data_IF_043022426732
#
_entry.id   IF_043022426732
#
_cell.length_a   1.000
_cell.length_b   1.000
_cell.length_c   1.000
_cell.angle_alpha   90.00
_cell.angle_beta   90.00
_cell.angle_gamma   90.00
#
_symmetry.space_group_name_H-M   'P 1'
#
loop_
_entity.id
_entity.type
_entity.pdbx_description
1 polymer ?
#
# COMPACT_ATOMS: atom_id res chain seq x y z
N UNK A 1 -13.63 9.97 17.86
CA UNK A 1 -13.17 10.34 19.58
C UNK A 1 -13.80 9.26 20.13
N UNK A 2 -14.92 8.98 20.50
CA UNK A 2 -15.32 8.03 21.37
C UNK A 2 -14.56 6.54 21.55
N UNK A 3 -14.46 5.86 20.08
CA UNK A 3 -13.82 4.63 20.03
C UNK A 3 -12.23 5.00 20.51
N UNK A 4 -11.15 5.91 20.18
CA UNK A 4 -9.86 5.85 20.41
C UNK A 4 -9.95 6.19 22.20
N UNK A 5 -11.14 7.17 22.61
CA UNK A 5 -11.16 7.19 24.07
C UNK A 5 -11.36 5.37 24.96
N UNK A 6 -12.50 5.00 24.28
CA UNK A 6 -12.48 3.36 24.79
C UNK A 6 -11.17 2.77 24.43
N UNK A 7 -10.26 3.08 23.28
CA UNK A 7 -9.07 2.31 23.57
C UNK A 7 -7.90 2.10 24.35
N UNK A 8 -8.09 3.73 24.80
CA UNK A 8 -7.10 4.57 25.58
C UNK A 8 -6.63 3.78 26.89
N UNK A 9 -7.65 3.02 27.33
CA UNK A 9 -7.77 2.43 28.63
C UNK A 9 -7.64 0.71 28.17
N UNK A 10 -7.23 0.39 27.13
CA UNK A 10 -7.44 -1.20 26.96
C UNK A 10 -5.79 -1.59 26.96
N UNK A 11 -5.10 -1.83 27.67
CA UNK A 11 -3.92 -2.59 27.97
C UNK A 11 -3.89 -4.21 27.01
N UNK A 12 -2.99 -4.84 26.59
CA UNK A 12 -2.65 -6.04 26.27
C UNK A 12 -1.86 -6.34 26.91
N UNK A 13 -2.32 -7.54 28.17
CA UNK A 13 -1.45 -8.57 28.67
C UNK A 13 -0.28 -8.97 27.76
N UNK A 14 1.05 -8.83 27.91
CA UNK A 14 2.10 -9.14 27.08
C UNK A 14 2.93 -9.86 28.13
N UNK A 15 3.16 -11.21 28.05
CA UNK A 15 3.96 -12.37 28.59
C UNK A 15 5.07 -11.89 28.81
N UNK A 16 5.75 -11.57 29.80
CA UNK A 16 7.32 -11.00 30.19
C UNK A 16 7.07 -11.14 32.04
N UNK A 17 8.43 -11.28 32.21
CA UNK A 17 8.61 -11.06 33.40
C UNK A 17 9.38 -9.61 34.48
N UNK A 18 8.32 -9.19 34.82
CA UNK A 18 8.28 -8.07 35.39
C UNK A 18 9.54 -7.04 36.18
N UNK A 19 10.36 -8.17 36.97
CA UNK A 19 11.19 -8.08 37.48
C UNK A 19 12.91 -8.70 37.12
N UNK A 20 12.66 -8.96 35.46
CA UNK A 20 13.96 -9.72 35.10
C UNK A 20 13.83 -8.55 33.95
N UNK A 21 15.82 -8.83 33.68
CA UNK A 21 16.06 -8.02 31.98
C UNK A 21 16.29 -6.65 31.79
N UNK A 22 16.37 -6.06 30.84
CA UNK A 22 15.55 -4.63 30.40
C UNK A 22 14.18 -4.13 30.53
N UNK A 23 14.26 -3.32 30.91
CA UNK A 23 13.06 -2.51 31.59
C UNK A 23 12.54 -1.68 30.29
N UNK A 24 11.60 -1.37 29.62
CA UNK A 24 11.44 -0.43 29.15
C UNK A 24 10.08 0.46 29.57
N UNK A 25 9.79 1.66 30.08
CA UNK A 25 8.43 2.04 30.87
C UNK A 25 8.72 3.61 30.40
N UNK A 26 7.49 4.56 30.63
CA UNK A 26 7.23 5.69 30.81
C UNK A 26 8.46 6.24 32.25
N UNK A 27 8.31 7.78 32.37
CA UNK A 27 8.95 8.32 33.52
C UNK A 27 8.21 7.58 34.51
N UNK A 28 6.62 7.93 34.55
CA UNK A 28 5.68 8.08 35.36
C UNK A 28 5.17 6.89 35.91
N UNK A 29 5.67 5.50 35.26
CA UNK A 29 6.00 4.11 35.40
C UNK A 29 6.43 3.62 36.34
N UNK A 30 7.62 4.09 36.33
CA UNK A 30 9.38 4.02 37.28
C UNK A 30 8.82 4.27 38.27
N UNK A 31 7.27 4.56 39.22
CA UNK A 31 7.02 5.22 40.36
C UNK A 31 7.36 3.32 41.33
N UNK A 32 7.86 4.02 42.47
CA UNK A 32 8.48 3.12 43.67
C UNK A 32 9.61 1.68 43.37
N UNK A 33 9.86 2.13 41.96
CA UNK A 33 10.87 1.36 41.58
C UNK A 33 12.46 1.88 41.40
N UNK A 34 13.37 1.29 41.96
CA UNK A 34 14.74 1.21 42.00
C UNK A 34 15.68 0.56 40.56
N UNK A 35 16.36 1.14 40.40
CA UNK A 35 17.29 0.36 39.33
C UNK A 35 18.80 0.90 39.55
N UNK A 36 19.53 0.07 39.12
CA UNK A 36 21.45 0.04 38.98
C UNK A 36 21.83 0.77 38.27
N UNK A 37 20.89 0.82 36.79
CA UNK A 37 21.84 1.12 36.02
C UNK A 37 19.94 1.84 35.29
N UNK A 38 20.57 3.00 34.77
CA UNK A 38 19.13 4.10 34.21
C UNK A 38 19.79 4.65 32.79
N UNK A 39 19.01 4.14 31.86
CA UNK A 39 18.26 5.36 30.70
C UNK A 39 17.76 6.09 30.12
N UNK A 40 17.51 7.47 30.20
CA UNK A 40 16.84 8.54 29.70
C UNK A 40 16.90 8.62 28.44
N UNK A 41 15.87 8.68 27.96
CA UNK A 41 16.07 8.75 26.88
C UNK A 41 15.00 10.69 26.81
N UNK A 42 15.75 11.32 25.41
CA UNK A 42 14.24 12.42 25.17
C UNK A 42 14.28 13.45 26.28
N UNK A 43 15.48 13.71 27.03
CA UNK A 43 15.13 14.86 28.09
C UNK A 43 15.79 15.58 27.61
N UNK A 44 15.05 16.03 26.79
CA UNK A 44 14.63 17.29 26.14
C UNK A 44 13.76 19.06 27.01
N UNK A 45 13.97 19.87 27.04
CA UNK A 45 12.90 20.73 27.55
C UNK A 45 11.39 20.78 26.64
N UNK A 46 10.42 20.82 27.34
CA UNK A 46 9.08 20.71 26.89
C UNK A 46 8.66 19.19 26.45
N UNK A 47 9.47 18.39 26.70
CA UNK A 47 9.21 16.75 26.41
C UNK A 47 9.42 16.10 28.18
N UNK A 48 10.60 16.61 28.95
CA UNK A 48 10.63 16.59 29.88
C UNK A 48 11.12 17.59 31.03
N UNK A 49 10.32 18.53 31.67
CA UNK A 49 8.66 17.66 32.15
C UNK A 49 8.21 18.70 30.32
N UNK A 50 7.05 18.12 30.27
CA UNK A 50 6.06 17.92 29.35
C UNK A 50 5.38 19.84 29.35
N UNK A 51 5.76 20.10 29.33
CA UNK A 51 5.78 22.25 29.56
C UNK A 51 4.37 22.35 29.16
N UNK A 52 3.88 23.38 28.84
CA UNK A 52 2.56 24.12 28.91
C UNK A 52 1.77 24.23 27.61
N UNK A 53 1.17 22.86 27.64
CA UNK A 53 0.52 22.29 26.24
C UNK A 53 -0.66 22.25 26.20
N UNK A 54 -1.32 22.63 27.93
CA UNK A 54 -3.33 22.86 27.54
C UNK A 54 -3.44 24.01 27.50
N UNK A 55 -4.33 23.91 26.13
CA UNK A 55 -5.41 25.05 25.77
C UNK A 55 -6.31 24.91 26.86
N UNK A 56 -6.68 25.01 28.15
CA UNK A 56 -7.96 25.00 29.11
C UNK A 56 -8.50 26.37 28.40
N UNK A 57 -9.68 26.51 28.43
CA UNK A 57 -10.55 27.62 28.72
C UNK A 57 -10.98 27.88 29.84
N UNK A 58 -10.37 27.55 31.02
CA UNK A 58 -10.04 28.12 32.51
C UNK A 58 -8.65 28.97 32.74
N UNK A 59 -8.60 30.27 32.71
CA UNK A 59 -7.89 30.69 32.77
C UNK A 59 -6.68 30.46 34.12
N UNK A 60 -5.74 30.64 34.03
CA UNK A 60 -4.83 30.16 35.51
C UNK A 60 -4.86 30.57 36.32
N UNK A 61 -5.39 31.88 37.00
CA UNK A 61 -5.82 33.01 38.02
C UNK A 61 -7.33 31.82 38.46
N UNK A 62 -7.89 31.62 37.60
CA UNK A 62 -9.16 30.82 38.03
C UNK A 62 -8.67 29.89 38.75
N UNK A 63 -7.90 28.75 37.91
CA UNK A 63 -7.29 27.71 38.49
C UNK A 63 -7.00 28.09 40.10
N UNK A 64 -5.98 28.77 40.25
CA UNK A 64 -5.35 29.73 40.91
C UNK A 64 -5.86 29.43 42.54
N UNK A 65 -7.54 30.17 41.98
CA UNK A 65 -8.24 30.88 43.08
C UNK A 65 -9.19 29.56 43.69
N UNK A 66 -9.30 28.72 42.77
CA UNK A 66 -10.54 27.40 43.19
C UNK A 66 -9.71 25.95 43.18
N UNK A 67 -7.97 26.27 43.56
CA UNK A 67 -7.20 25.07 43.74
C UNK A 67 -7.31 24.43 43.11
N UNK A 68 -7.98 24.80 42.07
CA UNK A 68 -7.64 23.21 40.82
C UNK A 68 -5.64 22.78 39.90
N UNK A 69 -5.60 21.91 39.95
CA UNK A 69 -4.47 21.83 39.26
C UNK A 69 -3.94 22.40 38.38
N UNK A 70 -2.28 23.02 38.02
CA UNK A 70 -2.23 24.24 37.08
C UNK A 70 -0.70 22.96 36.49
N UNK A 71 0.00 23.63 35.79
CA UNK A 71 0.84 23.32 34.88
C UNK A 71 2.03 22.81 36.38
N UNK A 72 2.03 23.66 37.16
CA UNK A 72 3.31 23.80 38.18
C UNK A 72 3.48 22.32 39.04
N UNK A 73 2.23 22.00 39.60
CA UNK A 73 1.84 20.85 39.89
C UNK A 73 2.05 19.47 38.99
N UNK A 74 1.94 19.57 37.81
CA UNK A 74 2.24 18.39 37.11
C UNK A 74 3.87 18.76 36.75
N UNK A 75 4.38 20.05 36.87
CA UNK A 75 5.99 19.40 36.54
C UNK A 75 6.86 19.62 37.93
N UNK A 76 6.16 19.75 39.23
CA UNK A 76 6.36 18.90 40.16
C UNK A 76 6.49 17.38 40.37
N UNK A 77 5.57 16.62 39.86
CA UNK A 77 5.16 15.10 39.80
C UNK A 77 6.33 14.74 39.14
N UNK A 78 6.67 15.15 38.08
CA UNK A 78 7.15 14.75 36.90
C UNK A 78 9.29 15.35 37.71
N UNK A 79 9.07 16.55 37.83
CA UNK A 79 10.68 16.51 38.77
C UNK A 79 10.72 15.47 39.85
N UNK A 80 10.12 15.27 40.73
CA UNK A 80 9.90 14.14 41.40
C UNK A 80 10.22 12.67 41.12
N UNK A 81 9.22 12.36 39.80
CA UNK A 81 9.88 11.45 39.55
C UNK A 81 11.27 11.05 38.84
N UNK A 82 11.75 12.17 38.09
CA UNK A 82 12.84 11.98 37.78
C UNK A 82 13.79 12.38 38.66
N UNK A 83 14.18 12.64 39.73
CA UNK A 83 15.03 12.71 40.69
C UNK A 83 15.36 11.64 42.03
N UNK A 84 13.74 10.85 41.90
CA UNK A 84 13.48 9.73 43.09
C UNK A 84 14.20 8.40 42.59
N UNK A 85 14.07 8.57 40.52
CA UNK A 85 14.70 7.49 39.78
C UNK A 85 15.88 7.39 40.19
N UNK A 86 16.94 8.66 39.79
CA UNK A 86 18.65 9.17 40.15
C UNK A 86 18.83 8.90 41.18
N UNK A 87 18.58 8.92 42.89
CA UNK A 87 18.20 8.87 43.74
C UNK A 87 19.54 7.07 44.23
N UNK A 88 18.86 6.35 43.55
CA UNK A 88 19.55 4.83 43.79
C UNK A 88 20.38 4.47 42.94
N UNK A 89 20.25 5.12 41.89
CA UNK A 89 21.00 4.85 40.12
C UNK A 89 22.17 4.51 40.68
N UNK A 90 23.15 3.99 40.27
CA UNK A 90 24.90 3.46 39.91
C UNK A 90 25.81 4.28 38.68
N UNK A 91 24.73 3.67 37.45
CA UNK A 91 25.28 4.51 36.66
C UNK A 91 23.83 5.05 35.42
N UNK A 92 23.62 6.49 35.13
CA UNK A 92 22.86 7.03 34.63
C UNK A 92 23.02 7.72 33.53
N UNK A 93 22.64 7.67 32.63
CA UNK A 93 22.60 8.03 30.91
C UNK A 93 21.29 8.78 30.76
N UNK A 94 21.63 10.24 30.38
CA UNK A 94 20.70 10.89 30.03
C UNK A 94 20.69 11.33 28.73
N UNK A 95 19.85 11.51 27.88
CA UNK A 95 20.23 11.30 26.61
C UNK A 95 19.37 12.46 25.60
N UNK A 96 19.33 13.62 24.93
CA UNK A 96 18.61 14.57 25.01
C UNK A 96 19.45 14.93 23.53
N UNK A 97 18.17 15.63 22.57
CA UNK A 97 18.56 16.02 21.47
C UNK A 97 19.13 17.98 21.64
N UNK A 98 20.75 17.80 20.42
CA UNK A 98 21.64 18.89 20.94
C UNK A 98 21.19 19.42 19.34
N UNK A 99 20.58 19.69 18.56
CA UNK A 99 20.30 20.68 17.45
C UNK A 99 20.08 21.34 17.51
N UNK A 100 20.42 22.78 16.75
CA UNK A 100 20.24 24.06 16.47
C UNK A 100 19.20 24.58 15.80
N UNK A 101 18.50 23.18 14.82
CA UNK A 101 17.77 23.86 14.15
C UNK A 101 15.92 23.18 14.22
N UNK A 102 16.21 22.78 15.92
CA UNK A 102 15.02 22.36 16.07
C UNK A 102 14.38 23.21 17.55
N UNK A 103 13.53 23.62 17.64
CA UNK A 103 13.08 24.69 18.67
C UNK A 103 12.54 23.24 19.95
N UNK A 104 12.93 22.38 19.88
CA UNK A 104 13.17 21.44 21.17
C UNK A 104 14.22 20.93 21.40
N UNK A 105 15.30 21.11 20.71
CA UNK A 105 16.81 20.92 21.27
C UNK A 105 17.33 21.64 22.60
N UNK A 106 16.88 21.85 23.07
CA UNK A 106 17.46 22.28 24.72
C UNK A 106 17.51 21.42 25.39
N UNK A 107 18.43 21.35 26.32
CA UNK A 107 18.61 20.13 27.46
C UNK A 107 16.85 20.52 28.31
N UNK A 108 16.36 19.36 28.98
CA UNK A 108 15.50 19.67 30.18
C UNK A 108 16.06 20.75 31.29
N UNK A 109 15.47 21.33 31.97
CA UNK A 109 15.99 22.39 33.31
C UNK A 109 15.92 20.99 34.12
N UNK A 110 15.87 20.04 34.13
CA UNK A 110 16.12 19.06 35.70
C UNK A 110 17.87 19.20 35.47
N UNK A 111 18.19 18.90 34.08
CA UNK A 111 19.97 18.22 33.71
C UNK A 111 20.45 19.57 34.14
N UNK A 112 19.76 20.65 34.04
CA UNK A 112 20.69 21.99 34.43
C UNK A 112 20.53 22.06 35.87
N UNK A 113 19.18 21.88 36.80
CA UNK A 113 19.41 22.04 38.16
C UNK A 113 19.89 20.94 38.48
N UNK A 114 20.10 19.72 38.26
CA UNK A 114 21.15 19.06 38.74
C UNK A 114 22.85 19.07 38.90
N UNK A 115 23.07 19.54 37.62
CA UNK A 115 24.41 20.30 37.45
C UNK A 115 24.48 21.30 38.79
N UNK A 116 23.64 22.20 38.87
CA UNK A 116 23.76 22.76 39.53
C UNK A 116 23.88 22.94 40.95
N UNK A 117 23.12 21.39 41.26
CA UNK A 117 23.14 21.47 42.86
C UNK A 117 24.32 20.57 43.04
N UNK A 118 25.01 19.07 41.84
CA UNK A 118 25.78 18.86 42.42
C UNK A 118 27.13 19.79 42.86
N UNK A 119 27.08 20.93 42.03
CA UNK A 119 28.41 21.63 42.14
C UNK A 119 27.62 22.73 43.84
N UNK A 120 27.07 23.20 43.82
CA UNK A 120 26.42 24.05 44.86
C UNK A 120 26.82 23.07 46.48
N UNK A 121 26.22 21.92 46.28
CA UNK A 121 26.69 21.07 47.58
C UNK A 121 27.65 20.30 47.62
N UNK A 122 29.13 20.86 47.03
CA UNK A 122 29.83 19.77 46.87
C UNK A 122 30.33 18.59 46.89
N UNK A 123 29.25 18.10 45.81
CA UNK A 123 29.02 16.72 45.71
C UNK A 123 30.22 16.07 44.76
N UNK A 124 30.68 16.74 43.73
CA UNK A 124 32.02 16.56 42.56
C UNK A 124 32.31 15.10 43.01
N UNK A 125 32.90 14.57 44.45
CA UNK A 125 33.56 14.08 44.96
C UNK A 125 32.36 12.36 44.80
N UNK A 126 31.42 12.55 45.00
CA UNK A 126 30.23 11.44 45.04
C UNK A 126 29.73 11.12 43.79
N UNK A 127 29.49 12.49 42.92
CA UNK A 127 28.77 12.32 41.78
C UNK A 127 29.48 12.46 40.67
N UNK A 128 29.46 11.89 39.32
CA UNK A 128 30.90 12.50 38.82
C UNK A 128 30.06 12.61 37.51
N UNK A 129 30.03 13.72 37.27
CA UNK A 129 29.32 14.05 35.62
C UNK A 129 30.08 14.22 34.28
N UNK A 130 29.60 13.71 33.51
CA UNK A 130 30.62 13.62 32.28
C UNK A 130 29.58 13.91 30.89
N UNK A 131 30.11 14.53 29.93
CA UNK A 131 29.20 15.20 29.12
C UNK A 131 29.81 15.23 27.63
N UNK A 132 28.89 14.09 26.99
CA UNK A 132 29.84 13.88 25.84
C UNK A 132 28.49 13.96 24.19
N UNK A 133 29.45 14.94 23.83
CA UNK A 133 28.66 15.22 22.74
C UNK A 133 28.47 14.09 21.35
N UNK A 134 27.82 13.29 21.42
CA UNK A 134 27.45 12.13 19.92
C UNK A 134 27.27 13.40 18.33
N UNK A 135 27.91 13.65 17.91
CA UNK A 135 27.22 14.18 16.17
C UNK A 135 27.15 12.61 15.51
N UNK A 136 25.85 13.03 15.49
CA UNK A 136 25.80 11.89 14.30
C UNK A 136 26.43 12.55 12.88
N UNK A 137 28.12 12.02 12.88
CA UNK A 137 28.27 12.65 11.21
C UNK A 137 27.48 12.28 10.46
N UNK A 138 26.24 12.88 9.54
CA UNK A 138 25.73 12.23 8.47
C UNK A 138 26.57 11.17 7.99
N UNK A 139 26.19 9.98 7.83
CA UNK A 139 27.11 9.01 7.47
C UNK A 139 27.42 9.37 5.87
N UNK A 140 28.72 9.84 5.74
CA UNK A 140 29.41 9.94 4.72
C UNK A 140 29.41 8.65 4.01
N UNK A 141 28.26 8.59 2.76
CA UNK A 141 27.44 7.56 2.14
C UNK A 141 28.93 6.46 2.31
N UNK A 142 28.83 5.30 2.82
CA UNK A 142 29.24 3.92 2.71
C UNK A 142 28.41 4.26 1.57
N UNK A 143 29.23 3.77 0.62
CA UNK A 143 28.32 3.70 -0.84
C UNK A 143 27.21 2.53 -0.25
N UNK A 144 26.40 2.70 -0.46
CA UNK A 144 24.68 2.32 -0.59
C UNK A 144 25.10 1.17 -0.89
N UNK A 145 25.91 -0.41 -0.55
CA UNK A 145 26.00 -1.20 -1.33
C UNK A 145 24.31 -1.42 -1.56
N UNK A 146 23.95 -1.52 -2.37
CA UNK A 146 22.44 -1.80 -3.28
C UNK A 146 22.34 -3.44 -3.09
N UNK A 147 21.56 -3.27 -2.45
CA UNK A 147 21.42 -4.90 -1.88
C UNK A 147 21.26 -5.59 -3.32
N UNK A 148 21.85 -6.57 -3.47
CA UNK A 148 21.89 -7.22 -4.49
C UNK A 148 22.20 -9.36 -3.77
N UNK A 149 20.57 -9.58 -4.55
CA UNK A 149 20.73 -11.00 -4.00
C UNK A 149 20.55 -11.88 -5.04
N UNK A 150 21.95 -12.53 -4.89
CA UNK A 150 22.30 -13.64 -6.11
C UNK A 150 21.43 -14.67 -6.25
N UNK A 151 21.06 -15.58 -7.54
CA UNK A 151 20.22 -15.81 -7.43
C UNK A 151 20.87 -17.68 -7.52
N UNK A 152 20.29 -18.06 -6.33
CA UNK A 152 20.94 -19.76 -6.55
C UNK A 152 19.90 -20.89 -6.85
N UNK A 153 20.55 -21.99 -6.27
CA UNK A 153 19.62 -22.84 -7.01
C UNK A 153 18.22 -23.46 -6.60
N UNK A 154 18.48 -23.14 -5.37
CA UNK A 154 16.97 -22.99 -4.52
C UNK A 154 15.84 -22.17 -5.26
N UNK A 155 16.31 -21.01 -5.26
CA UNK A 155 15.91 -20.06 -5.93
C UNK A 155 15.03 -20.18 -7.70
N UNK A 156 15.84 -20.47 -8.37
CA UNK A 156 15.85 -20.80 -9.63
C UNK A 156 14.63 -21.84 -9.53
N UNK A 157 14.53 -23.02 -8.71
CA UNK A 157 14.09 -24.14 -8.53
C UNK A 157 12.59 -23.27 -8.36
N UNK A 158 12.30 -22.80 -7.36
CA UNK A 158 11.25 -21.29 -7.42
C UNK A 158 10.57 -20.99 -7.86
N UNK A 159 11.36 -20.15 -8.91
CA UNK A 159 11.31 -19.33 -10.35
C UNK A 159 10.46 -20.33 -10.94
N UNK A 160 11.42 -21.95 -11.35
CA UNK A 160 10.51 -22.63 -12.66
C UNK A 160 9.56 -22.91 -12.01
N UNK A 161 9.32 -23.51 -11.08
CA UNK A 161 7.55 -23.48 -10.21
C UNK A 161 6.85 -22.43 -10.05
N UNK A 162 7.66 -21.43 -10.28
CA UNK A 162 6.04 -20.29 -10.05
C UNK A 162 5.11 -20.10 -11.12
N UNK A 163 4.03 -19.51 -10.59
CA UNK A 163 3.11 -19.22 -11.51
C UNK A 163 3.27 -17.35 -11.84
N UNK A 164 3.10 -16.96 -12.94
CA UNK A 164 3.58 -15.57 -13.61
C UNK A 164 2.22 -15.02 -13.29
N UNK A 165 2.41 -13.53 -13.57
CA UNK A 165 0.74 -12.85 -13.96
C UNK A 165 1.40 -11.03 -14.14
N UNK A 166 0.24 -10.82 -15.09
CA UNK A 166 0.93 -8.99 -15.41
C UNK A 166 1.79 -8.64 -14.43
N UNK A 167 0.62 -8.24 -12.91
CA UNK A 167 1.12 -7.91 -11.94
C UNK A 167 2.21 -8.01 -10.90
N UNK A 168 2.98 -9.88 -11.44
CA UNK A 168 3.99 -10.12 -10.65
C UNK A 168 4.99 -9.49 -11.73
N UNK A 169 5.04 -9.55 -12.88
CA UNK A 169 6.05 -8.98 -13.54
C UNK A 169 6.22 -7.68 -13.49
N UNK A 170 4.84 -6.72 -13.68
CA UNK A 170 5.40 -5.26 -13.57
C UNK A 170 5.94 -4.97 -12.14
N UNK A 171 5.65 -5.69 -10.97
CA UNK A 171 6.72 -5.50 -9.90
C UNK A 171 7.84 -5.93 -9.83
N UNK A 172 8.16 -7.25 -10.68
CA UNK A 172 9.84 -7.16 -10.98
C UNK A 172 10.27 -6.15 -12.06
N UNK A 173 9.65 -5.73 -13.31
CA UNK A 173 9.90 -4.00 -13.89
C UNK A 173 10.22 -3.16 -13.08
N UNK A 174 9.28 -2.92 -12.28
CA UNK A 174 9.50 -1.65 -11.17
C UNK A 174 10.61 -2.12 -10.02
N UNK A 175 10.77 -2.89 -9.80
CA UNK A 175 12.06 -3.42 -8.96
C UNK A 175 12.23 -5.21 -8.38
N UNK A 176 13.48 -5.46 -9.32
CA UNK A 176 13.47 -6.56 -8.87
C UNK A 176 13.72 -7.25 -7.69
N UNK A 177 14.18 -6.62 -6.25
CA UNK A 177 14.51 -7.31 -5.57
C UNK A 177 12.88 -6.94 -4.92
N UNK A 178 12.37 -6.10 -4.91
CA UNK A 178 11.02 -5.96 -4.25
C UNK A 178 10.11 -7.14 -4.81
N UNK A 179 10.16 -8.13 -6.01
CA UNK A 179 9.71 -9.24 -6.41
C UNK A 179 10.26 -10.24 -6.26
N UNK A 180 11.20 -9.94 -5.61
CA UNK A 180 12.14 -11.32 -4.82
C UNK A 180 11.33 -11.64 -3.23
N UNK A 181 11.67 -9.91 -2.49
CA UNK A 181 11.02 -10.08 -1.60
C UNK A 181 9.79 -10.40 -0.96
N UNK A 182 8.65 -10.10 -2.28
CA UNK A 182 7.31 -10.50 -2.03
C UNK A 182 6.66 -11.26 -2.82
N UNK A 183 7.14 -11.94 -3.28
CA UNK A 183 6.72 -13.33 -4.46
C UNK A 183 7.51 -15.01 -3.97
N UNK A 184 9.26 -14.44 -3.78
CA UNK A 184 9.77 -15.54 -3.85
C UNK A 184 10.04 -16.13 -2.49
N UNK A 185 10.41 -14.86 -1.42
CA UNK A 185 10.41 -15.08 0.21
C UNK A 185 9.58 -14.80 0.79
N UNK A 186 8.50 -13.70 0.50
CA UNK A 186 7.08 -13.94 0.86
C UNK A 186 7.05 -13.25 2.33
N UNK A 187 8.02 -12.47 1.94
CA UNK A 187 8.11 -11.58 3.50
C UNK A 187 6.69 -10.84 3.71
N UNK A 188 5.43 -10.60 4.42
CA UNK A 188 5.08 -10.14 4.93
C UNK A 188 5.33 -9.23 5.95
N UNK A 189 4.77 -7.52 5.63
CA UNK A 189 5.21 -6.80 6.75
C UNK A 189 4.06 -6.72 7.72
N UNK A 190 4.38 -6.31 9.06
CA UNK A 190 2.95 -6.18 9.89
C UNK A 190 2.16 -5.01 9.07
N UNK A 191 0.92 -5.86 8.64
CA UNK A 191 -0.44 -4.77 8.19
C UNK A 191 -0.69 -3.69 9.56
N UNK A 192 -0.12 -2.06 9.36
CA UNK A 192 -1.62 -1.00 10.41
C UNK A 192 -2.71 -1.48 10.12
N UNK A 193 -3.54 -1.66 11.15
CA UNK A 193 -4.44 -1.70 10.98
C UNK A 193 -4.79 -0.26 10.61
N UNK A 194 -5.21 -0.16 9.43
CA UNK A 194 -5.57 1.00 9.24
C UNK A 194 -7.23 1.73 8.99
N UNK A 195 -7.35 2.51 9.94
CA UNK A 195 -8.99 3.37 10.13
C UNK A 195 -9.75 3.48 9.10
N UNK A 196 -8.78 3.44 7.92
CA UNK A 196 -9.68 3.99 6.84
C UNK A 196 -9.48 2.27 5.64
N UNK A 197 -10.59 2.33 5.34
CA UNK A 197 -10.96 1.71 3.94
C UNK A 197 -10.07 2.25 2.96
N UNK A 198 -8.98 0.92 3.02
CA UNK A 198 -8.05 0.84 1.74
C UNK A 198 -8.40 1.46 0.40
N UNK A 199 -8.37 1.38 -0.88
CA UNK A 199 -8.85 1.59 -1.74
C UNK A 199 -8.80 0.66 -2.81
N UNK A 200 -7.91 -0.22 -2.80
CA UNK A 200 -7.88 -1.65 -2.99
C UNK A 200 -9.48 -2.40 -2.59
N UNK A 201 -10.00 -1.98 -1.45
CA UNK A 201 -11.31 -2.84 -1.00
C UNK A 201 -12.27 -2.16 -1.68
N UNK A 202 -12.42 -1.16 -2.15
CA UNK A 202 -13.55 -0.58 -2.81
C UNK A 202 -13.49 -1.04 -4.41
N UNK A 203 -12.32 -1.32 -4.88
CA UNK A 203 -11.69 -2.02 -6.13
C UNK A 203 -12.76 -3.33 -6.12
N UNK A 204 -12.05 -3.98 -5.02
CA UNK A 204 -12.66 -5.63 -5.13
C UNK A 204 -14.29 -6.04 -5.20
N UNK A 205 -14.65 -5.00 -4.18
CA UNK A 205 -16.56 -5.09 -3.79
C UNK A 205 -17.31 -4.52 -5.16
N UNK A 206 -16.61 -3.79 -6.03
CA UNK A 206 -17.01 -3.34 -7.10
C UNK A 206 -17.20 -4.02 -8.07
N UNK A 207 -15.64 -5.08 -8.04
CA UNK A 207 -14.96 -5.62 -9.36
C UNK A 207 -16.42 -6.99 -8.65
N UNK A 208 -16.44 -7.62 -7.57
CA UNK A 208 -17.67 -8.79 -7.21
C UNK A 208 -18.95 -8.31 -7.92
N UNK A 209 -19.17 -7.42 -7.63
CA UNK A 209 -21.05 -7.11 -7.81
C UNK A 209 -20.85 -6.50 -9.12
N UNK A 210 -20.03 -6.59 -10.60
CA UNK A 210 -19.22 -6.19 -11.58
C UNK A 210 -19.87 -7.76 -12.27
N UNK A 211 -18.95 -8.62 -11.68
CA UNK A 211 -18.85 -9.79 -11.88
C UNK A 211 -19.94 -10.72 -11.81
N UNK A 212 -20.92 -10.55 -10.86
CA UNK A 212 -22.15 -11.35 -10.20
C UNK A 212 -22.92 -10.70 -11.45
N UNK A 213 -23.61 -9.39 -12.15
CA UNK A 213 -24.24 -8.56 -12.52
C UNK A 213 -23.78 -9.22 -14.11
N UNK A 214 -22.71 -9.31 -14.66
CA UNK A 214 -22.39 -9.77 -15.71
C UNK A 214 -22.37 -11.24 -16.38
N UNK A 215 -22.07 -11.92 -15.55
CA UNK A 215 -22.38 -13.75 -14.91
C UNK A 215 -23.67 -13.60 -15.51
N UNK A 216 -24.60 -13.40 -14.84
CA UNK A 216 -26.15 -13.25 -15.23
C UNK A 216 -26.18 -13.36 -16.24
N UNK A 217 -25.73 -11.81 -17.11
CA UNK A 217 -26.32 -11.41 -17.54
C UNK A 217 -26.00 -12.50 -18.79
N UNK A 218 -24.29 -12.89 -19.20
CA UNK A 218 -23.83 -14.22 -20.13
C UNK A 218 -25.00 -14.81 -20.15
N UNK A 219 -25.26 -15.50 -18.90
CA UNK A 219 -26.14 -16.62 -19.15
C UNK A 219 -27.28 -16.34 -19.79
N UNK A 220 -28.07 -14.88 -19.67
CA UNK A 220 -29.52 -14.78 -20.12
C UNK A 220 -29.22 -13.33 -21.15
N UNK A 221 -28.36 -13.29 -21.81
CA UNK A 221 -28.29 -12.04 -22.68
C UNK A 221 -29.82 -11.10 -23.14
N UNK A 222 -30.45 -12.03 -23.50
CA UNK A 222 -32.24 -11.73 -23.76
C UNK A 222 -32.68 -10.82 -22.90
N UNK A 223 -32.34 -11.18 -21.67
CA UNK A 223 -32.91 -10.42 -20.61
C UNK A 223 -32.26 -9.48 -19.70
N UNK A 224 -31.35 -9.08 -20.84
CA UNK A 224 -30.11 -8.12 -19.87
C UNK A 224 -30.73 -6.85 -19.19
N UNK A 225 -31.90 -6.34 -19.62
CA UNK A 225 -32.29 -4.94 -19.40
C UNK A 225 -33.29 -5.30 -18.13
N UNK A 226 -33.93 -6.59 -17.88
CA UNK A 226 -34.27 -6.75 -16.86
C UNK A 226 -33.18 -7.31 -15.71
N UNK A 227 -32.46 -7.91 -15.77
CA UNK A 227 -31.15 -8.55 -14.87
C UNK A 227 -30.87 -7.27 -14.44
N UNK A 228 -30.21 -6.03 -15.45
CA UNK A 228 -30.07 -4.73 -15.00
C UNK A 228 -30.97 -3.51 -13.95
N UNK A 229 -31.85 -3.65 -14.41
CA UNK A 229 -33.62 -2.88 -13.58
C UNK A 229 -32.79 -3.78 -12.36
N UNK A 230 -33.48 -5.49 -11.91
CA UNK A 230 -33.27 -5.96 -10.66
C UNK A 230 -31.65 -5.91 -9.77
N UNK A 231 -30.90 -5.42 -10.75
CA UNK A 231 -29.54 -4.85 -9.57
C UNK A 231 -29.73 -3.52 -9.54
N UNK A 232 -29.69 -2.59 -10.44
CA UNK A 232 -30.91 -1.13 -9.54
C UNK A 232 -31.58 -1.22 -8.65
N UNK A 233 -32.30 -1.86 -8.78
CA UNK A 233 -33.22 -2.05 -7.40
C UNK A 233 -32.92 -2.52 -6.01
N UNK A 234 -32.28 -3.58 -6.01
CA UNK A 234 -31.50 -4.60 -5.14
C UNK A 234 -29.93 -3.99 -5.20
N UNK A 235 -29.40 -2.52 -5.38
CA UNK A 235 -28.23 -2.70 -5.42
C UNK A 235 -27.92 -2.72 -3.63
N UNK A 236 -28.57 -2.20 -2.79
CA UNK A 236 -28.04 -2.01 -1.75
C UNK A 236 -27.53 -3.78 -0.94
N UNK A 237 -28.99 -4.67 -0.94
CA UNK A 237 -28.61 -6.00 -0.99
C UNK A 237 -27.22 -6.32 -1.39
N UNK A 238 -27.58 -6.18 -2.71
CA UNK A 238 -26.41 -6.71 -3.70
C UNK A 238 -24.69 -6.37 -2.85
N UNK A 239 -24.49 -5.05 -2.49
CA UNK A 239 -23.57 -4.43 -1.70
C UNK A 239 -23.32 -4.91 -0.65
N UNK A 240 -23.96 -5.41 0.12
CA UNK A 240 -23.93 -5.56 1.48
C UNK A 240 -23.65 -7.25 1.63
N UNK A 241 -23.58 -7.89 0.49
CA UNK A 241 -23.44 -9.53 0.25
C UNK A 241 -22.04 -9.64 0.31
N UNK A 242 -22.01 -8.53 -0.93
CA UNK A 242 -20.81 -8.57 -1.17
C UNK A 242 -19.22 -8.08 -0.39
N UNK A 243 -19.37 -7.25 0.69
CA UNK A 243 -19.00 -6.63 1.00
C UNK A 243 -18.98 -8.00 2.55
N UNK A 244 -19.85 -8.75 2.79
CA UNK A 244 -19.64 -9.53 3.35
C UNK A 244 -19.24 -11.02 3.07
N UNK A 245 -19.35 -11.19 1.66
CA UNK A 245 -18.51 -12.43 1.37
C UNK A 245 -16.68 -12.36 1.09
N UNK A 246 -16.18 -11.20 0.95
CA UNK A 246 -14.88 -10.36 1.46
C UNK A 246 -14.62 -9.94 2.66
N UNK A 247 -14.98 -10.89 4.01
CA UNK A 247 -14.84 -10.77 5.25
C UNK A 247 -14.21 -9.53 5.85
N UNK A 248 -14.25 -8.34 4.76
CA UNK A 248 -13.98 -7.66 5.61
C UNK A 248 -14.30 -6.64 6.47
N UNK A 249 -15.58 -7.29 6.52
CA UNK A 249 -16.76 -6.87 7.87
C UNK A 249 -17.77 -7.36 8.59
N UNK A 250 -16.77 -7.32 9.71
CA UNK A 250 -17.41 -7.59 11.00
C UNK A 250 -18.46 -6.43 11.47
N UNK A 251 -18.29 -5.35 11.61
CA UNK A 251 -18.80 -3.35 11.64
C UNK A 251 -19.64 -3.01 11.01
N UNK A 252 -20.90 -2.64 11.33
CA UNK A 252 -21.83 -1.40 10.95
C UNK A 252 -21.93 -0.83 9.78
N UNK A 253 -21.77 -1.03 8.32
CA UNK A 253 -21.83 -0.36 7.38
C UNK A 253 -22.62 0.96 7.54
N UNK A 254 -23.29 1.03 8.56
CA UNK A 254 -24.13 2.07 8.65
C UNK A 254 -23.90 3.68 9.27
N UNK A 255 -22.40 3.37 9.52
CA UNK A 255 -22.20 4.56 10.34
C UNK A 255 -20.63 4.60 9.77
N UNK A 256 -20.01 5.97 10.73
CA UNK A 256 -18.50 6.44 10.50
C UNK A 256 -17.70 6.54 8.33
N UNK A 257 -16.67 6.25 8.84
CA UNK A 257 -16.13 6.23 7.63
C UNK A 257 -16.31 5.08 6.25
N UNK A 258 -17.04 3.57 7.03
CA UNK A 258 -17.37 2.46 6.20
C UNK A 258 -18.34 2.92 5.13
N UNK A 259 -19.48 3.59 5.57
CA UNK A 259 -20.66 4.57 5.68
C UNK A 259 -19.93 5.36 4.12
N UNK A 260 -19.52 6.17 4.26
CA UNK A 260 -18.51 6.85 3.44
C UNK A 260 -18.13 5.86 1.62
N UNK A 261 -17.54 5.24 2.85
CA UNK A 261 -16.62 4.31 1.27
C UNK A 261 -18.19 3.36 0.45
N UNK A 262 -19.42 2.61 1.01
CA UNK A 262 -20.50 2.05 0.82
C UNK A 262 -20.87 2.95 0.12
N UNK A 263 -21.06 4.71 -0.21
CA UNK A 263 -21.69 5.72 -0.66
C UNK A 263 -21.07 6.02 -1.91
N UNK A 264 -19.92 5.99 -1.63
CA UNK A 264 -18.65 5.93 -3.00
C UNK A 264 -19.25 4.82 -4.15
N UNK A 265 -19.15 4.12 -3.53
CA UNK A 265 -19.11 2.87 -4.21
C UNK A 265 -20.56 2.58 -5.12
N UNK A 266 -21.36 2.58 -3.63
CA UNK A 266 -23.02 2.95 -4.87
C UNK A 266 -23.01 3.93 -5.87
N UNK A 267 -22.24 4.71 -5.83
CA UNK A 267 -22.37 5.86 -6.87
C UNK A 267 -21.78 5.92 -7.86
N UNK A 268 -20.69 5.04 -7.90
CA UNK A 268 -19.96 4.30 -9.35
C UNK A 268 -20.79 3.43 -9.61
N UNK A 269 -21.36 2.43 -9.26
CA UNK A 269 -22.01 1.69 -9.64
C UNK A 269 -23.71 1.84 -10.18
N UNK A 270 -23.94 3.38 -10.07
CA UNK A 270 -25.30 3.67 -10.04
C UNK A 270 -24.64 4.41 -11.65
N UNK A 271 -23.58 4.99 -11.94
CA UNK A 271 -23.32 5.59 -12.69
C UNK A 271 -22.73 4.51 -14.04
N UNK A 272 -22.30 3.39 -13.42
CA UNK A 272 -22.23 2.30 -14.61
C UNK A 272 -23.03 2.03 -14.86
N UNK A 273 -24.12 1.63 -14.36
CA UNK A 273 -25.35 0.72 -14.63
C UNK A 273 -26.37 1.84 -15.29
N UNK A 274 -26.24 3.24 -15.31
CA UNK A 274 -27.04 4.00 -16.28
C UNK A 274 -26.38 3.95 -17.83
N UNK A 275 -25.18 3.81 -17.69
CA UNK A 275 -23.91 3.56 -18.66
C UNK A 275 -24.53 2.75 -19.85
N UNK A 276 -24.47 1.31 -19.03
CA UNK A 276 -24.56 -0.08 -19.43
C UNK A 276 -25.94 -0.20 -20.06
N UNK A 277 -26.94 0.27 -19.82
CA UNK A 277 -28.26 0.52 -20.37
C UNK A 277 -28.43 1.26 -21.29
N UNK A 278 -28.07 2.70 -21.31
CA UNK A 278 -27.73 3.07 -22.90
C UNK A 278 -26.92 1.91 -23.65
N UNK A 279 -25.58 1.62 -23.41
CA UNK A 279 -25.05 0.80 -24.30
C UNK A 279 -25.81 -0.70 -24.28
N UNK A 280 -26.99 -1.22 -23.73
CA UNK A 280 -28.00 -2.12 -24.12
C UNK A 280 -29.08 -1.73 -24.70
N UNK A 281 -29.31 -0.23 -24.48
CA UNK A 281 -30.59 0.46 -25.63
C UNK A 281 -30.06 0.60 -27.32
N UNK A 282 -29.04 1.20 -27.13
CA UNK A 282 -28.45 2.27 -28.44
C UNK A 282 -27.78 1.55 -29.28
N UNK A 283 -27.32 -0.06 -28.92
CA UNK A 283 -26.32 -0.50 -30.06
C UNK A 283 -27.07 -2.15 -29.82
N UNK A 284 -26.94 -3.11 -30.74
CA UNK A 284 -26.85 -4.25 -30.76
C UNK A 284 -26.19 -4.64 -29.69
N UNK A 285 -26.84 -5.19 -28.65
CA UNK A 285 -26.46 -5.60 -27.34
C UNK A 285 -24.62 -6.32 -27.44
N UNK A 286 -23.77 -5.23 -26.47
CA UNK A 286 -22.32 -6.00 -26.44
C UNK A 286 -22.29 -7.45 -26.63
N UNK A 287 -22.22 -8.29 -27.08
CA UNK A 287 -22.18 -9.75 -26.79
C UNK A 287 -21.02 -9.88 -25.85
N UNK A 288 -21.89 -9.92 -24.56
CA UNK A 288 -20.72 -10.05 -23.44
C UNK A 288 -20.01 -11.98 -23.55
N UNK A 289 -18.87 -11.75 -23.48
CA UNK A 289 -18.54 -13.44 -23.28
C UNK A 289 -17.96 -13.66 -21.74
N UNK A 290 -17.40 -13.21 -21.44
CA UNK A 290 -16.83 -13.29 -19.76
C UNK A 290 -16.84 -12.09 -19.08
N UNK A 291 -16.95 -12.45 -17.80
CA UNK A 291 -16.57 -11.49 -16.29
C UNK A 291 -15.77 -12.19 -15.58
N UNK A 292 -14.43 -11.11 -15.05
CA UNK A 292 -13.42 -11.82 -14.06
C UNK A 292 -12.90 -13.50 -14.50
N UNK A 293 -12.47 -13.30 -16.04
CA UNK A 293 -12.19 -14.87 -16.92
C UNK A 293 -10.76 -14.74 -16.30
N UNK A 294 -10.61 -16.39 -15.73
CA UNK A 294 -8.85 -16.87 -15.39
C UNK A 294 -8.77 -17.61 -16.47
N UNK A 295 -8.06 -16.61 -16.84
CA UNK A 295 -6.92 -17.30 -18.39
C UNK A 295 -5.77 -17.73 -17.95
N UNK A 296 -4.82 -18.55 -18.28
CA UNK A 296 -3.76 -19.10 -18.51
C UNK A 296 -3.12 -20.04 -19.54
N UNK A 297 -2.25 -19.58 -19.83
CA UNK A 297 -1.13 -20.33 -20.81
C UNK A 297 0.21 -20.93 -20.14
N UNK A 298 1.02 -21.52 -21.19
CA UNK A 298 1.93 -21.88 -20.92
C UNK A 298 3.33 -21.15 -21.72
N UNK A 299 4.29 -20.66 -20.82
CA UNK A 299 5.35 -19.86 -21.83
C UNK A 299 6.87 -20.09 -21.67
N UNK A 300 7.37 -20.72 -23.37
CA UNK A 300 8.88 -21.61 -23.05
C UNK A 300 9.31 -20.13 -23.15
N UNK A 301 10.26 -20.24 -22.00
CA UNK A 301 11.54 -19.29 -21.11
C UNK A 301 12.96 -20.31 -21.23
N UNK A 302 14.13 -19.87 -22.07
CA UNK A 302 15.06 -21.20 -22.51
C UNK A 302 14.74 -22.54 -22.11
N UNK A 303 14.93 -23.54 -21.44
CA UNK A 303 14.66 -25.09 -21.66
C UNK A 303 13.86 -25.34 -20.08
N UNK A 304 12.96 -24.23 -20.11
CA UNK A 304 11.49 -24.95 -19.37
C UNK A 304 10.33 -24.07 -19.52
N UNK A 305 9.22 -24.36 -19.28
CA UNK A 305 7.74 -23.79 -19.53
C UNK A 305 7.15 -23.42 -17.94
N UNK A 306 6.99 -22.06 -18.20
CA UNK A 306 6.13 -21.24 -17.08
C UNK A 306 4.86 -21.10 -16.97
N UNK A 307 4.09 -21.30 -15.95
CA UNK A 307 2.84 -20.73 -16.17
C UNK A 307 2.41 -19.53 -16.61
N UNK A 308 1.38 -18.95 -16.64
CA UNK A 308 1.47 -17.31 -16.89
C UNK A 308 -0.03 -17.23 -17.06
N UNK A 309 -0.38 -16.97 -15.79
CA UNK A 309 -2.08 -16.28 -15.92
C UNK A 309 -2.36 -15.12 -15.47
N UNK A 310 -3.71 -14.89 -15.76
CA UNK A 310 -4.38 -13.92 -15.49
C UNK A 310 -5.94 -13.57 -14.90
N UNK A 311 -6.70 -12.68 -14.07
CA UNK A 311 -8.08 -12.50 -14.20
C UNK A 311 -8.42 -11.37 -15.34
N UNK A 312 -9.15 -11.08 -16.25
CA UNK A 312 -9.81 -10.26 -17.06
C UNK A 312 -11.34 -10.11 -16.63
N UNK A 313 -11.01 -8.88 -16.19
CA UNK A 313 -12.57 -8.18 -15.45
C UNK A 313 -13.45 -8.13 -16.53
N UNK A 314 -13.53 -8.12 -17.86
CA UNK A 314 -14.69 -7.99 -18.75
C UNK A 314 -14.24 -8.28 -20.45
N UNK A 315 -14.89 -9.13 -21.18
CA UNK A 315 -14.54 -9.59 -22.33
C UNK A 315 -16.28 -9.68 -22.97
N UNK A 316 -15.83 -8.81 -24.22
CA UNK A 316 -16.72 -9.03 -25.19
C UNK A 316 -17.00 -8.99 -26.43
N UNK A 317 -17.97 -8.86 -27.92
CA UNK A 317 -17.43 -9.22 -29.03
C UNK A 317 -18.30 -8.04 -29.56
N UNK A 318 -17.37 -6.69 -30.47
CA UNK A 318 -18.00 -6.32 -30.71
C UNK A 318 -17.60 -5.74 -32.29
N UNK A 319 -18.09 -5.49 -32.90
CA UNK A 319 -17.84 -5.24 -34.79
C UNK A 319 -16.87 -6.32 -35.12
N UNK A 320 -17.02 -7.74 -34.64
CA UNK A 320 -16.76 -8.39 -35.20
C UNK A 320 -15.29 -8.85 -34.10
N UNK A 321 -14.60 -7.89 -33.69
CA UNK A 321 -13.56 -7.82 -32.92
C UNK A 321 -13.66 -8.67 -30.92
N UNK A 322 -12.31 -8.79 -30.22
CA UNK A 322 -12.79 -9.16 -29.15
C UNK A 322 -11.88 -7.96 -28.13
N UNK A 323 -12.93 -7.37 -27.49
CA UNK A 323 -12.79 -6.13 -26.43
C UNK A 323 -13.12 -6.44 -25.30
N UNK A 324 -11.31 -6.58 -24.75
CA UNK A 324 -11.00 -6.79 -23.13
C UNK A 324 -11.01 -5.59 -22.05
N UNK A 325 -11.45 -5.15 -21.76
CA UNK A 325 -12.00 -4.55 -20.52
C UNK A 325 -11.54 -4.91 -19.15
N UNK A 326 -10.56 -3.62 -18.68
CA UNK A 326 -10.40 -3.57 -17.12
C UNK A 326 -11.09 -2.51 -16.32
N UNK A 327 -11.44 -3.05 -15.11
CA UNK A 327 -11.99 -1.79 -14.04
C UNK A 327 -11.26 -1.29 -13.54
N UNK A 328 -11.34 -0.24 -13.20
CA UNK A 328 -10.49 1.36 -12.21
C UNK A 328 -11.18 2.21 -12.08
N UNK A 329 -11.19 2.07 -10.35
CA UNK A 329 -11.90 3.13 -9.51
C UNK A 329 -10.94 4.51 -9.67
N UNK A 330 -9.47 4.45 -9.81
CA UNK A 330 -8.77 5.74 -9.55
C UNK A 330 -8.17 6.26 -11.04
N UNK A 331 -7.98 7.12 -10.78
CA UNK A 331 -7.49 7.96 -12.03
C UNK A 331 -6.80 7.39 -13.13
N UNK A 332 -7.16 7.47 -14.04
CA UNK A 332 -6.50 6.89 -15.52
C UNK A 332 -5.84 8.11 -16.62
N UNK A 333 -4.33 7.87 -16.41
CA UNK A 333 -3.41 8.59 -17.52
C UNK A 333 -3.35 8.04 -18.62
N UNK A 334 -4.21 8.81 -19.77
CA UNK A 334 -4.05 8.44 -21.14
C UNK A 334 -2.99 8.00 -21.88
N UNK A 335 -1.80 9.22 -21.48
CA UNK A 335 -0.44 9.28 -21.78
C UNK A 335 0.17 8.33 -21.33
N UNK A 336 -0.29 7.21 -20.41
CA UNK A 336 0.48 6.22 -19.81
C UNK A 336 -0.12 5.13 -20.86
N UNK A 337 -1.36 5.12 -21.55
CA UNK A 337 -2.16 3.94 -22.01
C UNK A 337 -1.77 4.13 -23.67
N UNK A 338 -0.46 4.20 -23.56
CA UNK A 338 -0.32 4.23 -24.82
C UNK A 338 1.44 2.95 -25.13
N UNK A 339 1.71 2.69 -26.02
CA UNK A 339 2.76 1.91 -26.49
C UNK A 339 3.41 2.32 -27.97
N UNK A 340 4.80 2.22 -28.63
CA UNK A 340 5.23 1.84 -29.19
C UNK A 340 5.28 1.00 -30.17
N UNK A 341 5.33 0.59 -30.97
CA UNK A 341 4.64 -0.37 -32.58
C UNK A 341 6.57 -1.94 -31.61
N UNK A 342 7.26 -1.25 -31.21
CA UNK A 342 8.77 -2.38 -30.87
C UNK A 342 7.83 -2.88 -29.58
N UNK A 343 7.53 -2.04 -28.55
CA UNK A 343 6.43 -2.18 -27.42
C UNK A 343 7.94 -2.45 -26.33
N UNK A 344 9.29 -1.53 -26.57
CA UNK A 344 10.18 -1.89 -25.39
C UNK A 344 9.88 -1.02 -24.06
N UNK A 345 8.92 0.22 -24.34
CA UNK A 345 8.87 0.65 -22.86
C UNK A 345 8.34 0.15 -22.00
N UNK A 346 6.90 -0.46 -22.26
CA UNK A 346 5.95 -1.16 -21.52
C UNK A 346 6.87 -2.17 -20.48
N UNK A 347 7.85 -3.17 -21.38
CA UNK A 347 8.56 -3.75 -20.37
C UNK A 347 9.88 -3.47 -19.88
N UNK A 348 9.83 -2.09 -19.88
CA UNK A 348 11.30 -1.26 -19.11
C UNK A 348 10.97 -0.49 -18.36
N UNK A 349 9.76 0.34 -18.17
CA UNK A 349 8.94 1.28 -17.72
C UNK A 349 7.66 0.71 -16.51
N UNK A 350 7.78 0.86 -16.03
CA UNK A 350 7.03 0.25 -14.86
C UNK A 350 5.78 1.93 -14.49
N UNK A 351 5.91 2.85 -15.20
CA UNK A 351 4.83 3.91 -15.60
C UNK A 351 4.08 3.51 -16.58
N UNK A 352 4.30 2.88 -17.44
CA UNK A 352 3.53 1.98 -18.34
C UNK A 352 2.82 0.85 -18.07
N UNK A 353 2.28 0.44 -16.43
CA UNK A 353 2.21 -0.88 -16.03
C UNK A 353 1.09 -1.34 -16.80
N UNK A 354 -0.05 -0.13 -17.33
CA UNK A 354 -1.61 -0.70 -17.69
C UNK A 354 -1.54 -1.06 -18.98
N UNK A 355 -0.77 -0.38 -19.76
CA UNK A 355 0.04 -0.95 -21.33
C UNK A 355 -0.02 -2.27 -21.44
N UNK A 356 1.17 -2.58 -20.51
CA UNK A 356 1.57 -3.94 -20.22
C UNK A 356 0.49 -4.65 -19.79
N UNK A 357 -0.44 -4.50 -18.85
CA UNK A 357 -1.35 -5.51 -18.80
C UNK A 357 -2.72 -5.82 -19.33
N UNK A 358 -3.04 -4.86 -20.12
CA UNK A 358 -3.91 -4.64 -21.22
C UNK A 358 -3.18 -5.59 -22.52
N UNK A 359 -2.08 -5.47 -22.81
CA UNK A 359 -1.17 -6.55 -23.98
C UNK A 359 -1.23 -7.93 -23.19
N UNK A 360 -1.12 -7.70 -21.97
CA UNK A 360 -0.99 -9.33 -21.15
C UNK A 360 -1.96 -9.60 -21.35
N UNK A 361 -3.39 -9.64 -21.30
CA UNK A 361 -4.62 -9.98 -21.29
C UNK A 361 -4.81 -9.94 -22.67
N UNK A 362 -4.95 -9.66 -23.29
CA UNK A 362 -4.75 -9.86 -25.21
C UNK A 362 -4.23 -11.42 -25.28
N UNK A 363 -2.80 -11.08 -24.76
CA UNK A 363 -1.85 -12.42 -25.23
C UNK A 363 -2.66 -13.30 -24.40
N UNK A 364 -2.76 -13.43 -23.16
CA UNK A 364 -3.63 -14.42 -21.88
C UNK A 364 -4.39 -15.12 -23.12
N UNK A 365 -5.85 -14.54 -23.40
CA UNK A 365 -7.10 -14.76 -23.82
C UNK A 365 -6.61 -15.46 -25.85
N UNK A 366 -5.41 -14.99 -26.34
CA UNK A 366 -5.18 -15.36 -27.81
C UNK A 366 -4.77 -16.82 -27.41
N UNK A 367 -3.96 -17.39 -26.59
CA UNK A 367 -3.07 -18.45 -26.16
C UNK A 367 -3.99 -19.11 -25.14
N UNK A 368 -4.89 -18.98 -24.64
CA UNK A 368 -5.52 -19.57 -23.47
C UNK A 368 -5.63 -21.40 -23.77
N UNK A 369 -5.37 -21.75 -22.14
CA UNK A 369 -5.09 -23.33 -22.68
C UNK A 369 -6.27 -23.78 -21.68
N UNK A 370 -7.38 -23.13 -21.51
CA UNK A 370 -8.52 -23.54 -20.03
C UNK A 370 -9.20 -24.53 -20.32
N UNK A 371 -9.83 -25.03 -19.86
CA UNK A 371 -11.21 -25.72 -21.05
C UNK A 371 -11.86 -25.19 -21.47
N UNK A 372 -11.86 -23.41 -21.20
CA UNK A 372 -12.99 -22.56 -21.69
C UNK A 372 -12.48 -22.01 -23.02
N UNK A 373 -12.84 -22.45 -24.08
CA UNK A 373 -11.95 -22.47 -25.49
C UNK A 373 -12.53 -21.22 -26.54
N UNK A 374 -12.24 -19.77 -25.99
CA UNK A 374 -12.24 -18.58 -26.17
C UNK A 374 -12.50 -18.54 -27.89
N UNK A 375 -13.29 -17.84 -27.93
CA UNK A 375 -13.37 -17.24 -30.00
C UNK A 375 -12.33 -16.40 -29.83
N UNK A 376 -11.67 -17.46 -30.89
CA UNK A 376 -10.34 -16.27 -31.10
C UNK A 376 -11.00 -15.42 -32.15
N UNK A 377 -10.38 -14.27 -32.58
CA UNK A 377 -10.31 -13.14 -33.23
C UNK A 377 -8.77 -13.03 -34.27
N UNK A 378 -9.02 -12.36 -35.24
CA UNK A 378 -7.69 -11.57 -35.81
C UNK A 378 -7.10 -10.24 -35.32
N UNK A 379 -8.42 -9.57 -34.85
CA UNK A 379 -8.08 -8.39 -33.82
C UNK A 379 -8.82 -8.57 -32.87
N UNK A 380 -8.07 -7.94 -31.75
CA UNK A 380 -8.69 -7.52 -30.67
C UNK A 380 -8.37 -5.91 -30.08
N UNK A 381 -9.38 -4.91 -29.28
CA UNK A 381 -9.09 -3.81 -28.36
C UNK A 381 -9.05 -4.16 -27.09
N UNK A 382 -8.15 -3.28 -26.28
CA UNK A 382 -7.72 -3.51 -24.91
C UNK A 382 -8.39 -2.07 -24.41
N UNK A 383 -8.70 -1.94 -23.34
CA UNK A 383 -8.96 -0.56 -22.94
C UNK A 383 -9.49 -0.87 -20.77
N UNK A 384 -9.57 0.71 -20.60
CA UNK A 384 -9.70 0.80 -19.54
C UNK A 384 -11.20 1.33 -19.41
N UNK A 385 -11.84 0.80 -18.20
CA UNK A 385 -13.12 1.52 -17.65
C UNK A 385 -12.81 2.07 -16.71
N UNK A 386 -12.67 3.37 -16.81
CA UNK A 386 -12.73 4.46 -15.43
C UNK A 386 -13.84 5.15 -14.85
N UNK A 387 -13.82 4.49 -13.78
CA UNK A 387 -15.11 4.70 -12.83
C UNK A 387 -15.30 6.15 -12.63
N UNK A 388 -14.18 6.68 -12.08
CA UNK A 388 -13.89 8.09 -11.81
C UNK A 388 -14.61 8.77 -12.98
N UNK A 389 -14.06 8.80 -14.01
CA UNK A 389 -14.16 9.40 -15.52
C UNK A 389 -15.87 9.24 -15.74
N UNK A 390 -16.07 8.52 -15.45
CA UNK A 390 -17.87 8.26 -15.40
C UNK A 390 -18.58 9.29 -14.62
N UNK A 391 -18.25 9.66 -13.57
CA UNK A 391 -18.76 10.27 -12.26
C UNK A 391 -18.61 11.96 -13.06
N UNK A 392 -17.85 12.03 -13.76
CA UNK A 392 -17.14 13.70 -14.71
C UNK A 392 -18.32 13.69 -16.18
N UNK A 393 -18.92 12.86 -16.56
CA UNK A 393 -19.61 13.00 -17.53
C UNK A 393 -18.48 12.88 -18.98
N UNK A 394 -17.54 12.66 -18.82
CA UNK A 394 -16.56 12.36 -20.29
C UNK A 394 -16.54 10.83 -20.32
N UNK A 395 -15.34 10.81 -21.07
CA UNK A 395 -15.40 9.50 -21.86
C UNK A 395 -14.60 8.66 -20.96
N UNK A 396 -15.33 7.10 -20.70
CA UNK A 396 -15.47 6.43 -19.09
C UNK A 396 -14.01 4.69 -20.50
N UNK A 397 -14.58 4.60 -21.46
CA UNK A 397 -13.56 4.03 -22.03
C UNK A 397 -12.17 4.54 -22.36
N UNK A 398 -10.85 3.67 -22.02
CA UNK A 398 -10.14 4.43 -22.32
C UNK A 398 -8.93 3.16 -23.40
N UNK A 399 -9.40 3.64 -24.24
CA UNK A 399 -8.60 2.39 -25.03
C UNK A 399 -6.78 2.64 -25.22
N UNK A 400 -6.17 1.11 -25.14
CA UNK A 400 -5.04 1.30 -25.17
C UNK A 400 -4.49 1.54 -27.25
N UNK A 401 -3.52 3.02 -27.37
CA UNK A 401 -3.15 3.16 -28.15
C UNK A 401 -1.77 2.80 -28.67
N UNK A 402 -1.44 3.05 -30.03
CA UNK A 402 -0.24 2.68 -30.84
C UNK A 402 -0.02 4.12 -31.55
N UNK A 403 1.53 4.06 -31.41
CA UNK A 403 2.04 4.81 -32.57
C UNK A 403 2.29 4.35 -33.75
N UNK A 404 1.39 5.60 -34.91
CA UNK A 404 1.26 4.87 -36.17
C UNK A 404 2.71 6.05 -36.68
N UNK A 405 3.43 5.94 -37.72
CA UNK A 405 4.69 6.39 -38.39
C UNK A 405 3.48 7.73 -39.02
N UNK A 406 2.40 7.33 -39.19
CA UNK A 406 1.20 8.35 -40.31
C UNK A 406 0.65 9.28 -39.34
N UNK A 407 0.62 9.21 -37.94
CA UNK A 407 -0.11 9.68 -36.95
C UNK A 407 -1.45 9.92 -36.38
N UNK A 408 -1.93 8.92 -37.61
CA UNK A 408 -3.15 8.26 -36.90
C UNK A 408 -2.97 7.44 -35.52
N UNK A 409 -4.03 7.68 -34.88
CA UNK A 409 -3.69 6.40 -33.77
C UNK A 409 -4.68 5.44 -34.04
N UNK A 410 -3.81 3.87 -33.69
CA UNK A 410 -4.75 2.89 -33.92
C UNK A 410 -5.04 2.15 -32.40
N UNK A 411 -5.97 1.48 -31.99
CA UNK A 411 -6.07 1.19 -30.70
C UNK A 411 -6.30 -0.36 -31.21
N UNK A 412 -6.34 -1.32 -32.21
CA UNK A 412 -6.63 -2.68 -32.67
C UNK A 412 -4.95 -3.58 -32.40
N UNK A 413 -5.35 -4.13 -31.89
CA UNK A 413 -4.18 -5.33 -31.44
C UNK A 413 -4.33 -6.44 -32.32
N UNK A 414 -3.35 -6.58 -33.32
CA UNK A 414 -3.57 -7.74 -34.12
C UNK A 414 -2.71 -9.16 -33.83
N UNK A 415 -2.32 -9.78 -34.56
CA UNK A 415 -1.39 -11.06 -34.33
C UNK A 415 -0.15 -10.83 -34.01
N UNK A 416 0.24 -9.92 -35.12
CA UNK A 416 1.82 -9.49 -34.75
C UNK A 416 2.27 -9.09 -34.34
N UNK A 417 1.06 -7.65 -33.41
CA UNK A 417 1.69 -7.19 -32.21
C UNK A 417 1.77 -8.34 -30.88
N UNK A 418 0.58 -9.29 -30.90
CA UNK A 418 0.51 -10.50 -29.73
C UNK A 418 1.63 -11.01 -29.71
N UNK A 419 1.87 -11.28 -30.86
CA UNK A 419 3.47 -12.22 -30.97
C UNK A 419 4.69 -11.93 -30.84
N UNK A 420 4.86 -10.26 -31.12
CA UNK A 420 5.76 -9.76 -30.12
C UNK A 420 6.04 -9.45 -29.31
N UNK A 421 4.24 -9.27 -28.35
CA UNK A 421 4.63 -9.43 -26.64
C UNK A 421 4.83 -10.99 -26.22
N UNK A 422 4.88 -11.87 -27.16
CA UNK A 422 5.59 -13.29 -26.81
C UNK A 422 7.08 -13.08 -26.61
N UNK A 423 7.16 -12.79 -27.87
CA UNK A 423 8.93 -12.53 -27.90
C UNK A 423 9.33 -11.87 -26.63
N UNK A 424 8.84 -10.11 -26.54
CA UNK A 424 9.51 -9.12 -25.16
C UNK A 424 9.28 -10.22 -24.27
N UNK A 425 7.87 -11.04 -24.14
CA UNK A 425 7.54 -11.90 -22.30
C UNK A 425 8.84 -13.09 -22.53
N UNK A 426 8.84 -13.50 -23.40
CA UNK A 426 10.01 -15.01 -23.51
C UNK A 426 11.40 -14.01 -22.60
N UNK A 427 11.94 -13.13 -22.95
CA UNK A 427 12.99 -12.67 -23.05
C UNK A 427 12.68 -11.81 -21.56
N UNK A 428 11.93 -11.38 -21.04
CA UNK A 428 11.71 -10.70 -19.83
C UNK A 428 11.77 -11.93 -18.54
N UNK A 429 11.32 -13.17 -19.29
CA UNK A 429 11.19 -14.73 -18.16
C UNK A 429 12.63 -15.16 -18.27
N UNK A 430 13.77 -15.36 -19.21
CA UNK A 430 14.71 -15.75 -19.70
C UNK A 430 15.66 -14.67 -18.45
N UNK A 431 15.37 -13.08 -18.60
CA UNK A 431 16.31 -12.42 -17.78
C UNK A 431 16.11 -12.57 -16.15
N UNK A 432 14.56 -13.15 -15.70
CA UNK A 432 14.11 -13.41 -14.49
C UNK A 432 14.79 -15.20 -14.13
N UNK A 433 15.15 -15.93 -15.00
CA UNK A 433 15.34 -17.30 -15.13
C UNK A 433 16.81 -17.18 -15.35
N UNK A 434 17.46 -16.51 -15.41
CA UNK A 434 19.27 -16.33 -15.72
C UNK A 434 20.23 -16.24 -14.43
N UNK A 435 20.57 -16.90 -14.03
CA UNK A 435 21.64 -17.25 -12.95
C UNK A 435 22.70 -16.01 -12.68
N UNK A 436 23.15 -15.80 -13.96
CA UNK A 436 23.97 -14.93 -13.69
C UNK A 436 23.63 -12.59 -13.59
N UNK A 437 22.10 -12.90 -13.47
CA UNK A 437 21.50 -11.06 -13.36
C UNK A 437 21.09 -11.80 -11.69
N UNK A 438 21.20 -10.58 -10.88
CA UNK A 438 20.85 -10.99 -9.57
C UNK A 438 19.66 -10.11 -9.13
N UNK A 439 18.54 -10.26 -8.26
CA UNK A 439 17.90 -9.50 -7.92
C UNK A 439 18.26 -7.91 -7.36
N UNK A 440 18.15 -6.71 -7.90
CA UNK A 440 19.39 -5.56 -7.20
C UNK A 440 17.81 -4.85 -6.90
N UNK A 441 18.26 -3.87 -6.25
CA UNK A 441 17.05 -2.36 -6.02
C UNK A 441 17.21 -1.81 -7.47
N UNK A 442 16.29 -1.56 -7.65
CA UNK A 442 15.48 -0.62 -8.56
C UNK A 442 16.47 0.58 -9.28
N UNK A 443 17.08 1.74 -9.80
CA UNK A 443 17.91 2.65 -10.13
C UNK A 443 17.26 3.83 -10.24
N UNK A 444 15.53 3.70 -9.96
CA UNK A 444 14.99 4.79 -10.22
C UNK A 444 14.47 5.04 -8.66
N UNK A 445 14.60 5.75 -7.44
CA UNK A 445 14.57 6.35 -6.50
C UNK A 445 12.94 6.73 -6.40
N UNK A 446 12.39 7.14 -7.54
CA UNK A 446 10.80 7.62 -7.43
C UNK A 446 10.12 5.95 -7.12
N UNK A 447 10.44 5.06 -7.68
CA UNK A 447 9.73 3.61 -7.42
C UNK A 447 9.74 3.52 -6.08
N UNK A 448 10.73 3.61 -5.37
CA UNK A 448 10.69 3.64 -3.97
C UNK A 448 9.69 4.42 -3.56
N UNK A 449 9.27 5.85 -3.63
CA UNK A 449 8.60 6.18 -2.60
C UNK A 449 7.25 5.62 -1.75
N UNK A 450 6.56 5.02 -2.64
CA UNK A 450 5.46 4.16 -1.94
C UNK A 450 5.91 2.76 -1.83
N UNK A 451 6.87 1.91 -1.57
CA UNK A 451 7.59 0.82 -1.61
C UNK A 451 7.39 0.06 0.00
N UNK A 452 6.57 -0.64 0.15
CA UNK A 452 6.66 -1.06 1.46
C UNK A 452 7.89 -1.41 2.02
N UNK A 453 8.23 -2.18 1.31
CA UNK A 453 10.23 -2.66 1.43
C UNK A 453 10.81 -1.63 1.63
N UNK A 454 10.59 -0.18 1.49
CA UNK A 454 11.87 1.04 1.05
C UNK A 454 12.75 1.20 2.79
N UNK A 455 12.33 0.46 4.17
CA UNK A 455 12.65 0.63 5.30
C UNK A 455 14.22 -0.35 5.11
N UNK A 456 13.63 -2.04 4.92
CA UNK A 456 14.74 -3.11 4.32
C UNK A 456 15.59 -2.34 3.15
N UNK A 457 15.28 -1.82 2.06
CA UNK A 457 16.21 -1.17 1.25
C UNK A 457 16.92 -0.35 1.63
N UNK A 458 16.85 0.69 2.98
CA UNK A 458 17.49 2.06 3.17
C UNK A 458 17.35 3.22 2.56
N UNK A 459 16.01 3.30 1.80
CA UNK A 459 15.29 4.14 1.03
C UNK A 459 14.47 5.15 1.10
#
# INVERSE_FOLDING_TARGET
YFIKKALEGKTIDMKGDADKGLQVMGVLETRVLDFENVIMLSVNEGILPKGKSENSLLLFDIKKHFNLPTYHEKDAIYAYHFFRLLQRAKNIHLIYNYDSTDSLAEPSRFITQLEYEVKNQNLEEKIRINKRKLSLLPHQNQLQNDISIKKDSRIIKKLKEFSYSPTKLITYINCPLQFYLQYIEKIELPQEVSENIERSVIGTVIHKVLEDLLNEIIERQYEAHTILDNYKNSLDEKLIDAFKQEEIFKNDLKRGKFYLAYQVIKQYLNAYFKQLEKEIKESAIPHFIGAEMELKTTVEAENCAVSFSGFVDRVQEEDGKIVILDYKTGYVDEKKLFTDKDLEEIFTNSEFKQSFQLLAYSFLYHFDQSDYSPKKSSLYRCGIVSLQSLMKNSDYIHYLQFNSASKTKSSDIDEETIRLFEQKLKQLLQTILNTQTNFSQTANSNNCKFCDYKLLCKR
#
